data_IF_802455820389
#
_entry.id   IF_802455820389
#
_cell.length_a   1.000
_cell.length_b   1.000
_cell.length_c   1.000
_cell.angle_alpha   90.00
_cell.angle_beta   90.00
_cell.angle_gamma   90.00
#
_symmetry.space_group_name_H-M   'P 1'
#
loop_
_entity.id
_entity.type
_entity.pdbx_description
1 polymer ?
#
# COMPACT_ATOMS: atom_id res chain seq x y z
N UNK A 1 -42.28 -22.37 14.88
CA UNK A 1 -41.91 -23.08 13.91
C UNK A 1 -41.05 -24.38 14.73
N UNK A 2 -40.38 -25.28 14.17
CA UNK A 2 -40.20 -26.52 15.10
C UNK A 2 -38.34 -25.96 15.19
N UNK A 3 -37.85 -26.19 16.65
CA UNK A 3 -36.61 -25.79 16.97
C UNK A 3 -35.43 -26.07 16.13
N UNK A 4 -34.56 -25.39 15.30
CA UNK A 4 -33.56 -25.69 14.43
C UNK A 4 -32.79 -24.68 13.77
N UNK A 5 -31.24 -25.03 13.18
CA UNK A 5 -31.04 -23.85 13.04
C UNK A 5 -31.45 -22.97 11.33
N UNK A 6 -31.46 -21.44 11.18
CA UNK A 6 -32.24 -20.90 10.64
C UNK A 6 -31.27 -20.21 9.50
N UNK A 7 -30.87 -20.00 8.66
CA UNK A 7 -29.99 -19.11 7.95
C UNK A 7 -30.95 -18.11 6.97
N UNK A 8 -30.22 -17.08 7.03
CA UNK A 8 -30.71 -15.93 6.16
C UNK A 8 -29.64 -15.77 4.70
N UNK A 9 -29.77 -16.16 4.22
CA UNK A 9 -28.43 -16.25 2.65
C UNK A 9 -28.27 -14.22 2.58
N UNK A 10 -29.48 -13.86 2.64
CA UNK A 10 -29.17 -12.16 2.02
C UNK A 10 -28.45 -11.47 2.98
N UNK A 11 -29.01 -11.67 4.31
CA UNK A 11 -27.54 -10.89 5.28
C UNK A 11 -26.36 -12.04 5.59
N UNK A 12 -26.72 -13.40 5.03
CA UNK A 12 -25.47 -14.29 5.24
C UNK A 12 -25.46 -14.06 7.46
N UNK A 13 -26.53 -14.37 7.62
CA UNK A 13 -27.03 -14.34 9.20
C UNK A 13 -27.53 -15.51 9.81
N UNK A 14 -26.98 -16.43 10.45
CA UNK A 14 -27.19 -17.42 11.36
C UNK A 14 -28.07 -17.07 12.54
N UNK A 15 -29.49 -18.13 12.52
CA UNK A 15 -30.04 -18.08 13.97
C UNK A 15 -30.34 -19.06 14.55
N UNK A 16 -29.97 -19.62 15.89
CA UNK A 16 -30.95 -20.57 16.16
C UNK A 16 -31.93 -20.60 16.85
N UNK A 17 -33.10 -21.00 16.83
CA UNK A 17 -34.15 -21.11 17.53
C UNK A 17 -34.14 -22.52 18.27
N UNK A 18 -33.99 -22.29 19.98
CA UNK A 18 -34.08 -22.85 21.09
C UNK A 18 -35.70 -23.68 21.17
N UNK A 19 -36.71 -22.49 21.22
CA UNK A 19 -38.13 -22.79 21.35
C UNK A 19 -39.09 -22.47 20.29
N UNK A 20 -40.32 -22.97 20.66
CA UNK A 20 -41.32 -22.65 19.73
C UNK A 20 -41.83 -22.05 19.49
N UNK A 21 -41.71 -20.72 19.05
CA UNK A 21 -41.96 -19.97 18.67
C UNK A 21 -42.14 -18.71 17.20
N UNK A 22 -42.53 -17.87 17.20
CA UNK A 22 -42.30 -16.69 16.08
C UNK A 22 -40.85 -16.45 15.73
N UNK A 23 -40.29 -16.70 14.75
CA UNK A 23 -39.21 -16.08 14.64
C UNK A 23 -38.97 -14.48 15.05
N UNK A 24 -37.88 -14.24 15.25
CA UNK A 24 -37.60 -13.18 15.45
C UNK A 24 -36.95 -12.15 14.02
N UNK A 25 -38.01 -11.46 13.47
CA UNK A 25 -37.67 -11.10 11.92
C UNK A 25 -38.88 -10.51 11.09
N UNK A 26 -38.34 -9.49 10.12
CA UNK A 26 -39.37 -8.41 9.59
C UNK A 26 -39.81 -9.33 8.80
N UNK A 27 -41.67 -9.05 8.57
CA UNK A 27 -41.85 -9.65 7.35
C UNK A 27 -41.86 -10.12 5.87
N UNK A 28 -40.28 -9.76 5.64
CA UNK A 28 -39.57 -9.62 4.45
C UNK A 28 -38.59 -10.39 4.57
N UNK A 29 -37.99 -10.99 5.83
CA UNK A 29 -36.61 -11.84 5.84
C UNK A 29 -37.29 -13.04 5.95
N UNK A 30 -37.15 -13.73 5.02
CA UNK A 30 -37.45 -15.21 4.70
C UNK A 30 -36.30 -15.74 5.18
N UNK A 31 -35.80 -17.10 6.45
CA UNK A 31 -35.02 -17.28 6.87
C UNK A 31 -35.22 -19.65 6.39
N UNK A 32 -34.32 -19.55 6.01
CA UNK A 32 -34.17 -21.11 5.44
C UNK A 32 -33.84 -21.93 6.63
N UNK A 33 -34.53 -23.13 7.09
CA UNK A 33 -34.10 -23.69 7.74
C UNK A 33 -32.70 -24.23 7.17
N UNK A 34 -31.69 -24.79 7.43
CA UNK A 34 -30.25 -25.49 7.39
C UNK A 34 -30.15 -26.50 7.64
N UNK A 35 -30.13 -27.40 6.88
CA UNK A 35 -29.89 -29.23 7.44
C UNK A 35 -28.32 -29.05 7.40
N UNK A 36 -28.18 -29.60 8.76
CA UNK A 36 -26.81 -29.58 9.91
C UNK A 36 -25.67 -30.31 8.60
N UNK A 37 -25.94 -31.21 7.89
CA UNK A 37 -25.79 -31.76 6.61
C UNK A 37 -24.65 -30.70 5.50
N UNK A 38 -25.55 -29.64 5.17
CA UNK A 38 -25.26 -28.64 4.39
C UNK A 38 -24.01 -27.99 4.97
N UNK A 39 -24.04 -27.90 6.21
CA UNK A 39 -22.99 -27.33 7.03
C UNK A 39 -21.63 -27.98 6.91
N UNK A 40 -22.47 -29.33 7.10
CA UNK A 40 -20.80 -30.22 7.01
C UNK A 40 -19.94 -30.40 5.99
N UNK A 41 -20.91 -29.99 4.89
CA UNK A 41 -20.05 -30.11 3.27
C UNK A 41 -20.02 -28.70 2.99
N UNK A 42 -20.16 -27.38 3.23
CA UNK A 42 -20.43 -26.65 3.12
C UNK A 42 -18.59 -25.79 3.76
N UNK A 43 -18.67 -26.40 4.77
CA UNK A 43 -17.19 -25.43 5.60
C UNK A 43 -16.27 -26.36 5.00
N UNK A 44 -16.16 -27.64 5.26
CA UNK A 44 -15.01 -28.12 4.24
C UNK A 44 -14.73 -27.75 3.24
N UNK A 45 -15.82 -27.08 2.38
CA UNK A 45 -15.23 -27.29 0.77
C UNK A 45 -15.18 -25.73 0.94
N UNK A 46 -15.43 -24.98 1.24
CA UNK A 46 -14.97 -23.56 1.64
C UNK A 46 -13.60 -23.54 2.05
N UNK A 47 -13.51 -24.38 2.89
CA UNK A 47 -12.09 -24.40 3.29
C UNK A 47 -10.82 -25.19 2.17
N UNK A 48 -11.27 -26.06 1.27
CA UNK A 48 -10.95 -26.47 0.43
C UNK A 48 -10.32 -25.45 -0.66
N UNK A 49 -11.51 -24.34 -1.25
CA UNK A 49 -11.57 -23.41 -2.19
C UNK A 49 -10.25 -22.61 -1.41
N UNK A 50 -10.50 -21.80 -0.46
CA UNK A 50 -9.22 -21.05 0.42
C UNK A 50 -8.12 -22.19 0.73
N UNK A 51 -7.85 -22.99 0.32
CA UNK A 51 -6.95 -23.56 0.90
C UNK A 51 -5.78 -23.63 -0.95
N UNK A 52 -6.53 -24.13 -1.81
CA UNK A 52 -6.70 -24.30 -3.10
C UNK A 52 -6.28 -23.32 -3.79
N UNK A 53 -6.75 -21.89 -3.44
CA UNK A 53 -6.49 -20.34 -4.49
C UNK A 53 -6.08 -19.79 -3.51
N UNK A 54 -5.28 -20.03 -2.47
CA UNK A 54 -4.51 -19.30 -1.33
C UNK A 54 -2.95 -19.02 -2.20
N UNK A 55 -2.31 -20.03 -2.73
CA UNK A 55 -0.93 -20.69 -3.37
C UNK A 55 -0.92 -19.56 -4.86
N UNK A 56 -2.40 -18.90 -5.36
CA UNK A 56 -1.86 -18.65 -6.75
C UNK A 56 -2.75 -17.09 -6.23
N UNK A 57 -3.24 -16.86 -5.53
CA UNK A 57 -3.39 -15.10 -4.78
C UNK A 57 -2.06 -14.58 -4.39
N UNK A 58 -1.54 -15.31 -3.25
CA UNK A 58 0.06 -15.21 -2.87
C UNK A 58 0.69 -15.05 -3.99
N UNK A 59 0.85 -15.99 -4.80
CA UNK A 59 2.00 -15.50 -6.17
C UNK A 59 1.50 -14.15 -7.03
N UNK A 60 -0.02 -14.06 -7.17
CA UNK A 60 -0.58 -13.15 -7.99
C UNK A 60 -0.27 -11.77 -7.55
N UNK A 61 -0.35 -11.75 -6.31
CA UNK A 61 0.30 -10.22 -5.15
C UNK A 61 1.45 -10.29 -5.20
N UNK A 62 2.69 -10.74 -4.99
CA UNK A 62 4.48 -10.88 -4.98
C UNK A 62 4.34 -10.67 -6.60
N UNK A 63 3.85 -11.29 -7.61
CA UNK A 63 4.22 -10.78 -8.86
C UNK A 63 3.73 -9.02 -9.48
N UNK A 64 2.59 -8.70 -8.66
CA UNK A 64 2.23 -7.51 -9.08
C UNK A 64 2.69 -6.49 -8.73
N UNK A 65 3.58 -6.90 -6.99
CA UNK A 65 4.24 -6.23 -6.49
C UNK A 65 5.95 -5.77 -7.01
N UNK A 66 6.25 -7.10 -7.46
CA UNK A 66 7.64 -6.79 -8.36
C UNK A 66 7.46 -6.21 -9.82
N UNK A 67 6.29 -6.49 -10.67
CA UNK A 67 6.08 -5.75 -11.90
C UNK A 67 5.98 -4.38 -11.40
N UNK A 68 5.50 -4.11 -10.37
CA UNK A 68 4.98 -2.66 -10.12
C UNK A 68 6.54 -2.12 -10.33
N UNK A 69 7.34 -2.35 -9.27
CA UNK A 69 8.79 -2.26 -8.81
C UNK A 69 9.53 -2.09 -10.14
N UNK A 70 9.43 -3.07 -11.34
CA UNK A 70 10.20 -3.21 -12.22
C UNK A 70 9.85 -2.12 -13.48
N UNK A 71 8.63 -1.67 -12.96
CA UNK A 71 8.01 -0.59 -14.36
C UNK A 71 8.56 0.86 -13.51
N UNK A 72 8.68 0.78 -12.40
CA UNK A 72 9.00 2.55 -11.77
C UNK A 72 10.75 2.22 -12.07
N UNK A 73 11.26 0.91 -11.87
CA UNK A 73 12.99 0.99 -12.14
C UNK A 73 12.86 1.28 -13.47
N UNK A 74 12.03 0.69 -14.75
CA UNK A 74 12.58 0.94 -16.22
C UNK A 74 11.95 2.25 -16.38
N UNK A 75 10.67 2.78 -15.63
CA UNK A 75 10.85 4.43 -16.12
C UNK A 75 11.78 5.71 -15.70
N UNK A 76 12.24 4.94 -14.48
CA UNK A 76 13.38 5.71 -14.00
C UNK A 76 14.68 5.78 -14.64
N UNK A 77 14.96 4.56 -15.33
CA UNK A 77 16.07 4.25 -16.83
C UNK A 77 16.04 4.92 -17.79
N UNK A 78 14.72 4.85 -18.27
CA UNK A 78 14.24 5.11 -19.18
C UNK A 78 14.43 6.82 -19.77
N UNK A 79 14.19 7.33 -18.67
CA UNK A 79 14.51 9.13 -17.81
C UNK A 79 15.78 9.78 -18.19
N UNK A 80 16.71 8.66 -17.95
CA UNK A 80 18.51 8.47 -17.85
C UNK A 80 18.89 9.02 -19.11
N UNK A 81 18.23 7.76 -20.03
CA UNK A 81 18.34 7.36 -21.76
C UNK A 81 17.77 8.39 -22.39
N UNK A 82 16.77 8.98 -21.97
CA UNK A 82 16.25 10.03 -22.71
C UNK A 82 16.64 11.28 -22.18
N UNK A 83 17.38 11.45 -21.07
CA UNK A 83 18.68 12.88 -20.80
C UNK A 83 19.54 12.87 -21.53
N UNK A 84 20.25 11.70 -22.08
CA UNK A 84 21.73 11.69 -22.43
C UNK A 84 21.29 11.85 -24.06
N UNK A 85 19.30 11.15 -24.35
CA UNK A 85 19.67 11.20 -26.53
C UNK A 85 18.89 12.47 -26.36
N UNK A 86 18.29 13.55 -25.57
CA UNK A 86 17.68 14.85 -26.02
C UNK A 86 18.27 16.28 -25.14
N UNK A 87 18.50 16.77 -26.64
CA UNK A 87 19.13 17.88 -25.65
C UNK A 87 18.14 18.95 -25.63
N UNK A 88 18.01 19.18 -23.80
CA UNK A 88 17.45 20.17 -23.54
C UNK A 88 16.06 20.78 -23.45
N UNK A 89 15.24 19.58 -23.58
CA UNK A 89 14.01 20.35 -23.86
C UNK A 89 13.26 20.23 -22.18
N UNK A 90 12.88 20.90 -21.73
CA UNK A 90 12.25 21.08 -20.28
C UNK A 90 11.43 21.85 -19.97
N UNK A 91 10.47 22.03 -20.73
CA UNK A 91 8.90 22.88 -21.25
C UNK A 91 8.04 22.70 -20.19
N UNK A 92 8.03 21.64 -19.08
CA UNK A 92 7.29 22.18 -17.79
C UNK A 92 8.33 22.53 -16.32
N UNK A 93 9.56 22.71 -16.73
CA UNK A 93 10.17 23.20 -15.72
C UNK A 93 10.39 24.82 -15.80
N UNK A 94 10.20 25.37 -17.08
CA UNK A 94 9.90 26.95 -17.38
C UNK A 94 8.67 27.57 -16.59
N UNK A 95 7.90 26.74 -16.27
CA UNK A 95 6.84 27.01 -15.47
C UNK A 95 6.86 26.96 -13.72
N UNK A 96 7.79 26.13 -13.77
CA UNK A 96 7.83 25.71 -11.96
C UNK A 96 9.12 26.39 -11.73
N UNK A 97 9.91 26.89 -12.51
CA UNK A 97 11.53 27.71 -11.76
C UNK A 97 11.15 29.07 -11.41
N UNK A 98 9.68 29.44 -11.54
CA UNK A 98 9.44 31.07 -10.68
C UNK A 98 9.05 30.41 -9.49
N UNK A 99 10.05 30.09 -8.64
CA UNK A 99 9.82 29.77 -7.20
C UNK A 99 11.02 30.68 -6.53
N UNK A 100 9.77 31.80 -5.86
CA UNK A 100 10.26 32.76 -5.12
C UNK A 100 12.01 32.85 -4.71
N UNK A 101 12.47 34.11 -4.82
CA UNK A 101 14.16 33.95 -3.93
C UNK A 101 14.40 33.57 -2.65
N UNK A 102 15.09 32.28 -2.74
CA UNK A 102 15.12 31.83 -1.02
C UNK A 102 15.96 33.21 -0.40
N UNK A 103 15.22 33.38 0.87
CA UNK A 103 15.91 34.02 2.10
C UNK A 103 16.91 33.27 2.59
N UNK A 104 18.40 34.04 2.48
CA UNK A 104 19.31 33.25 3.09
C UNK A 104 19.36 32.63 4.16
N UNK A 105 19.47 31.62 4.65
CA UNK A 105 18.90 30.99 5.79
C UNK A 105 20.25 30.89 6.75
N UNK A 106 20.68 31.52 7.70
CA UNK A 106 21.87 32.20 8.29
C UNK A 106 22.87 30.57 8.28
N UNK A 107 24.04 30.38 8.09
CA UNK A 107 25.14 29.48 7.87
C UNK A 107 24.97 29.16 9.69
N UNK A 108 24.61 27.74 9.99
CA UNK A 108 24.96 26.78 11.03
C UNK A 108 26.16 26.51 11.06
N UNK A 109 26.97 27.60 11.83
CA UNK A 109 28.56 27.97 12.12
C UNK A 109 29.13 26.56 11.76
N UNK A 110 29.50 26.44 10.92
CA UNK A 110 30.21 25.12 10.62
C UNK A 110 31.94 25.14 10.51
N UNK A 111 32.02 25.14 12.05
CA UNK A 111 33.55 24.40 12.93
C UNK A 111 34.50 24.36 11.63
N UNK A 112 33.98 22.95 10.64
CA UNK A 112 35.18 22.69 9.37
C UNK A 112 35.54 23.64 8.60
N UNK A 113 34.90 24.68 8.63
CA UNK A 113 35.19 25.92 7.91
C UNK A 113 36.07 26.77 8.32
N UNK A 114 35.79 26.46 9.73
CA UNK A 114 37.32 27.32 10.62
C UNK A 114 38.41 26.57 10.61
N UNK A 115 38.59 25.13 10.71
CA UNK A 115 39.70 24.43 10.79
C UNK A 115 40.30 24.35 9.35
N UNK A 116 39.78 24.35 8.35
CA UNK A 116 39.84 24.70 7.28
C UNK A 116 40.48 26.17 6.75
N UNK A 117 40.44 27.51 7.07
CA UNK A 117 40.99 28.19 7.16
C UNK A 117 42.10 27.96 7.99
N UNK A 118 42.03 27.57 9.15
CA UNK A 118 43.19 27.19 10.49
C UNK A 118 44.47 26.45 9.43
N UNK A 119 44.01 25.88 8.82
CA UNK A 119 45.06 25.24 7.86
C UNK A 119 45.87 25.48 6.78
N UNK A 120 44.76 26.58 6.13
CA UNK A 120 45.77 27.39 4.94
C UNK A 120 45.68 28.64 5.13
N UNK A 121 45.94 29.15 6.29
CA UNK A 121 47.20 30.29 7.20
C UNK A 121 48.35 29.99 6.66
N UNK A 122 49.16 30.91 5.76
CA UNK A 122 50.78 30.17 6.21
C UNK A 122 51.40 30.93 7.04
N UNK A 123 52.41 30.57 7.96
CA UNK A 123 52.62 31.15 8.44
C UNK A 123 53.55 31.95 8.18
N UNK A 124 53.14 33.42 8.71
CA UNK A 124 53.75 34.81 8.16
C UNK A 124 55.55 34.23 8.88
N UNK A 125 56.26 34.22 7.58
CA UNK A 125 57.42 34.18 7.74
C UNK A 125 58.10 35.58 7.97
N UNK A 126 58.47 36.11 9.17
CA UNK A 126 58.92 37.70 9.35
C UNK A 126 60.07 37.31 9.71
N UNK A 127 61.18 37.45 7.82
CA UNK A 127 62.45 37.60 8.36
C UNK A 127 63.02 39.08 7.39
N UNK A 128 63.39 39.96 7.96
CA UNK A 128 64.52 41.13 7.70
C UNK A 128 64.59 41.83 9.09
#
# INVERSE_FOLDING_TARGET
>A
MEPGLYFNARELSFKSVDEEGPLPGSPVEVYRRVPILVLLIVGPLLGLVYAVFLPFIGFAAVAGLLGVKAVHLARGAAREAVRVLRPGWEPSLAFLSRSKPGTPEPEATDEWAKDVRKKLDPPHHDGA
#
